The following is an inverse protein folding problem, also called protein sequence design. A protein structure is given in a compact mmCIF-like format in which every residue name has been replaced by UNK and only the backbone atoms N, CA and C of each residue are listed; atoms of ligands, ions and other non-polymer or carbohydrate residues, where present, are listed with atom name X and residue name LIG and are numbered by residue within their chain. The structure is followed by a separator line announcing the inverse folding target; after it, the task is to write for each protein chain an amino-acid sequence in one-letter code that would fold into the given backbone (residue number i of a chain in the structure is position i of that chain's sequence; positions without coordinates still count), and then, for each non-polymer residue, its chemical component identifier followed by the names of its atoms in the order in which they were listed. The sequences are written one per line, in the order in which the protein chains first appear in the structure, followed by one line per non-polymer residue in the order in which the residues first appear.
data_IF_261986974300
#
_entry.id   IF_261986974300
#
_cell.length_a   1.000
_cell.length_b   1.000
_cell.length_c   1.000
_cell.angle_alpha   90.00
_cell.angle_beta   90.00
_cell.angle_gamma   90.00
#
_symmetry.space_group_name_H-M   'P 1'
#
loop_
_entity.id
_entity.type
_entity.pdbx_description
1 polymer ?
#
# COMPACT_ATOMS: atom_id res chain seq x y z
N UNK A 1 20.67 -9.17 52.41
CA UNK A 1 20.84 -8.00 51.38
C UNK A 1 21.74 -8.12 50.81
N UNK A 2 22.37 -8.58 49.76
CA UNK A 2 23.21 -8.65 48.64
C UNK A 2 22.49 -9.26 47.35
N UNK A 3 21.06 -10.48 47.65
CA UNK A 3 21.06 -11.11 46.96
C UNK A 3 19.59 -10.37 46.26
N UNK A 4 18.90 -9.13 47.01
CA UNK A 4 17.67 -8.16 46.74
C UNK A 4 18.07 -7.14 46.03
N UNK A 5 19.17 -6.97 46.39
CA UNK A 5 19.95 -6.16 45.33
C UNK A 5 20.41 -6.37 43.75
N UNK A 6 20.65 -7.16 43.69
CA UNK A 6 20.91 -8.08 42.39
C UNK A 6 20.06 -8.40 41.59
N UNK A 7 18.94 -8.47 42.29
CA UNK A 7 17.25 -9.09 41.32
C UNK A 7 16.76 -7.41 41.24
N UNK A 8 17.06 -7.02 41.56
CA UNK A 8 16.75 -4.93 41.51
C UNK A 8 17.44 -4.57 40.11
N UNK A 9 18.90 -4.78 40.08
CA UNK A 9 19.47 -4.48 39.15
C UNK A 9 19.16 -4.85 37.89
N UNK A 10 19.03 -6.39 37.79
CA UNK A 10 18.51 -7.29 36.71
C UNK A 10 17.21 -6.79 36.48
N UNK A 11 15.95 -6.45 36.45
CA UNK A 11 14.91 -5.79 36.37
C UNK A 11 14.93 -4.88 35.96
N UNK A 12 15.82 -3.85 35.99
CA UNK A 12 15.65 -2.39 35.80
C UNK A 12 16.75 -2.49 34.15
N UNK A 13 17.52 -3.16 34.00
CA UNK A 13 18.28 -3.42 33.04
C UNK A 13 17.37 -3.93 31.49
N UNK A 14 16.33 -4.76 31.94
CA UNK A 14 15.34 -5.52 31.15
C UNK A 14 14.38 -4.78 30.79
N UNK A 15 14.08 -3.49 31.32
CA UNK A 15 13.42 -2.32 30.98
C UNK A 15 13.26 -1.14 30.15
N UNK A 16 14.89 -1.68 29.30
CA UNK A 16 15.55 -0.43 28.13
C UNK A 16 15.56 -0.77 27.16
N UNK A 17 15.04 -2.20 26.61
CA UNK A 17 14.59 -2.69 25.56
C UNK A 17 13.19 -2.49 24.37
N UNK A 18 12.33 -1.72 25.00
CA UNK A 18 10.98 -1.84 24.66
C UNK A 18 10.89 -0.31 24.07
N UNK A 19 11.60 0.23 23.40
CA UNK A 19 12.09 1.57 22.43
C UNK A 19 12.45 1.39 21.04
N UNK A 20 11.51 0.23 19.97
CA UNK A 20 11.12 0.05 18.98
C UNK A 20 10.67 1.33 18.53
N UNK A 21 10.89 2.65 18.02
CA UNK A 21 10.53 3.80 17.41
C UNK A 21 10.86 3.21 16.02
N UNK A 22 9.61 2.85 14.97
CA UNK A 22 9.56 1.87 13.86
C UNK A 22 9.32 3.26 13.35
N UNK A 23 10.03 3.90 12.55
CA UNK A 23 10.15 4.77 11.41
C UNK A 23 9.21 4.04 10.25
N UNK A 24 8.66 4.61 10.11
CA UNK A 24 7.87 3.59 8.75
C UNK A 24 8.87 3.50 7.61
N UNK A 25 9.54 2.76 7.08
CA UNK A 25 10.52 2.74 5.94
C UNK A 25 9.90 1.75 5.02
N UNK A 26 8.99 0.88 5.26
CA UNK A 26 7.95 0.45 4.72
C UNK A 26 6.51 0.28 5.17
N UNK A 27 5.40 0.44 4.85
CA UNK A 27 4.13 0.26 4.51
C UNK A 27 3.58 -0.39 3.87
N UNK A 28 2.87 -1.52 3.63
CA UNK A 28 2.59 -2.50 3.08
C UNK A 28 0.76 -2.71 3.61
N UNK A 29 -0.48 -2.75 2.88
CA UNK A 29 -1.31 -3.21 2.96
C UNK A 29 -2.78 -3.37 2.00
N UNK A 30 -3.12 -4.72 1.67
CA UNK A 30 -3.69 -5.17 0.91
C UNK A 30 -5.46 -5.76 1.71
N UNK A 31 -6.68 -4.84 1.08
CA UNK A 31 -7.69 -5.13 1.73
C UNK A 31 -8.71 -6.15 0.80
N UNK A 32 -9.05 -7.29 1.05
CA UNK A 32 -9.79 -8.41 0.23
C UNK A 32 -11.25 -7.73 -0.12
N UNK A 33 -11.50 -7.93 -1.26
CA UNK A 33 -12.27 -7.11 -2.37
C UNK A 33 -13.83 -8.69 -2.15
N UNK A 34 -14.78 -8.40 -1.56
CA UNK A 34 -15.96 -9.04 -1.49
C UNK A 34 -16.76 -9.75 -1.94
N UNK A 35 -16.28 -10.88 -2.35
CA UNK A 35 -17.38 -12.00 -3.23
C UNK A 35 -16.26 -12.12 -4.54
N UNK A 36 -15.18 -11.31 -4.82
CA UNK A 36 -13.90 -11.38 -5.81
C UNK A 36 -14.68 -10.21 -7.07
N UNK A 37 -15.75 -9.32 -6.65
CA UNK A 37 -16.20 -8.74 -7.64
C UNK A 37 -15.93 -7.17 -6.97
N UNK A 38 -15.17 -6.75 -7.54
CA UNK A 38 -15.01 -5.09 -6.89
C UNK A 38 -16.13 -3.74 -7.62
N UNK A 39 -16.87 -3.77 -6.69
CA UNK A 39 -17.57 -2.28 -7.29
C UNK A 39 -16.95 -1.10 -7.03
N UNK A 40 -17.15 -0.18 -8.10
CA UNK A 40 -17.08 1.36 -8.41
C UNK A 40 -17.10 2.31 -6.76
N UNK A 41 -17.96 1.64 -6.16
CA UNK A 41 -18.66 2.57 -4.81
C UNK A 41 -17.69 1.71 -3.52
N UNK A 42 -17.15 0.62 -3.85
CA UNK A 42 -16.51 -0.03 -2.63
C UNK A 42 -14.56 0.36 -3.13
N UNK A 43 -14.24 2.19 -1.61
CA UNK A 43 -12.67 1.82 -1.95
C UNK A 43 -11.90 1.65 -1.12
N UNK A 44 -11.21 0.67 -1.26
CA UNK A 44 -10.19 0.48 -0.38
C UNK A 44 -9.47 1.72 0.38
N UNK A 45 -9.45 1.43 1.53
CA UNK A 45 -8.72 2.99 2.50
C UNK A 45 -7.73 2.49 3.16
N UNK A 46 -6.29 3.44 2.73
CA UNK A 46 -5.28 3.29 3.71
C UNK A 46 -4.65 4.85 4.63
N UNK A 47 -4.62 3.56 5.79
CA UNK A 47 -4.21 5.03 6.58
C UNK A 47 -2.63 4.85 7.43
N UNK A 48 -2.14 5.67 7.16
CA UNK A 48 -0.55 5.84 7.60
C UNK A 48 -0.43 6.60 7.87
N UNK A 49 0.89 6.89 8.50
CA UNK A 49 1.83 8.42 9.36
C UNK A 49 3.16 8.43 8.65
N UNK A 50 3.52 9.39 7.83
CA UNK A 50 4.69 10.06 7.76
C UNK A 50 5.35 10.78 8.46
N UNK A 51 6.55 10.48 9.11
CA UNK A 51 7.39 11.26 10.11
C UNK A 51 8.19 12.07 9.16
N UNK A 52 9.06 11.36 8.66
CA UNK A 52 10.26 11.78 7.19
C UNK A 52 9.44 12.49 6.03
N UNK A 53 10.09 14.02 6.36
CA UNK A 53 9.95 14.29 4.82
C UNK A 53 10.69 14.88 3.85
N UNK A 54 11.42 14.79 4.36
CA UNK A 54 12.85 14.78 3.63
C UNK A 54 13.37 13.73 2.46
N UNK A 55 13.05 12.64 2.57
CA UNK A 55 13.20 11.33 2.19
C UNK A 55 12.55 11.56 0.70
N UNK A 56 12.73 10.66 -0.01
CA UNK A 56 11.90 10.40 -1.36
C UNK A 56 10.89 9.18 -1.10
N UNK A 57 9.95 9.33 -1.19
CA UNK A 57 9.24 7.51 -1.20
C UNK A 57 8.96 7.08 -2.27
N UNK A 58 8.59 6.09 -2.58
CA UNK A 58 8.15 5.34 -3.57
C UNK A 58 6.88 4.69 -3.52
N UNK A 59 5.52 4.84 -4.42
CA UNK A 59 4.09 3.99 -3.77
C UNK A 59 3.83 3.10 -5.12
N UNK A 60 3.20 2.13 -4.55
CA UNK A 60 3.13 0.88 -5.47
C UNK A 60 0.99 0.67 -5.38
N UNK A 61 0.59 0.51 -6.34
CA UNK A 61 -0.82 -0.80 -6.56
C UNK A 61 -0.02 -1.96 -6.27
N UNK A 62 -1.03 -2.41 -5.45
CA UNK A 62 -0.91 -4.25 -5.28
C UNK A 62 -2.14 -4.43 -5.49
N UNK A 63 -2.39 -5.62 -7.05
CA UNK A 63 -3.49 -6.54 -7.35
C UNK A 63 -3.02 -7.60 -7.53
N UNK A 64 -3.85 -8.72 -6.64
CA UNK A 64 -4.19 -9.86 -6.98
C UNK A 64 -5.29 -9.74 -7.93
N UNK A 65 -5.26 -10.84 -8.73
CA UNK A 65 -6.52 -11.32 -9.47
C UNK A 65 -6.32 -13.09 -10.07
N UNK A 66 -7.49 -13.51 -9.88
CA UNK A 66 -7.29 -14.64 -10.87
C UNK A 66 -6.95 -15.14 -12.52
N UNK A 67 -6.60 -16.57 -13.34
CA UNK A 67 -6.80 -16.19 -14.59
C UNK A 67 -7.93 -15.81 -15.12
N UNK A 68 -8.99 -15.59 -14.76
CA UNK A 68 -10.09 -15.20 -15.47
C UNK A 68 -10.64 -13.76 -15.83
N UNK A 69 -9.34 -12.91 -14.83
CA UNK A 69 -9.68 -11.07 -15.13
C UNK A 69 -9.52 -11.06 -16.63
N UNK A 70 -10.80 -10.29 -17.02
CA UNK A 70 -11.12 -10.47 -18.54
C UNK A 70 -10.00 -8.99 -19.03
N UNK A 71 -9.48 -8.58 -18.73
CA UNK A 71 -8.66 -6.80 -19.13
C UNK A 71 -7.00 -7.11 -18.63
N UNK A 72 -6.23 -7.05 -19.61
CA UNK A 72 -5.14 -6.86 -19.73
C UNK A 72 -4.44 -5.77 -18.57
N UNK A 73 -4.99 -4.16 -18.30
CA UNK A 73 -5.25 -3.45 -17.56
C UNK A 73 -6.12 -3.09 -16.53
N UNK A 74 -5.48 -1.99 -15.81
CA UNK A 74 -7.06 -1.37 -14.86
C UNK A 74 -6.58 0.17 -14.92
N UNK A 75 -8.08 0.64 -14.79
CA UNK A 75 -8.44 2.19 -14.31
C UNK A 75 -8.42 2.40 -12.92
N UNK A 76 -7.93 3.38 -12.55
CA UNK A 76 -7.84 3.71 -10.69
C UNK A 76 -7.79 4.59 -10.69
N UNK A 77 -8.51 5.31 -9.97
CA UNK A 77 -8.27 6.90 -8.83
C UNK A 77 -7.67 6.67 -7.95
N UNK A 78 -6.43 7.12 -7.73
CA UNK A 78 -5.57 7.38 -6.51
C UNK A 78 -6.44 8.82 -5.55
N UNK A 79 -6.80 8.52 -4.45
CA UNK A 79 -7.80 9.73 -3.78
C UNK A 79 -7.12 9.93 -2.81
N UNK A 80 -6.69 10.98 -2.60
CA UNK A 80 -4.97 11.16 -1.13
C UNK A 80 -6.05 12.21 -0.45
N UNK A 81 -5.82 12.20 0.74
CA UNK A 81 -5.94 13.28 1.98
C UNK A 81 -4.93 13.34 2.96
N UNK A 82 -4.60 14.66 2.92
CA UNK A 82 -3.39 14.86 3.22
C UNK A 82 -4.08 15.59 4.92
N UNK A 83 -2.71 15.30 5.77
CA UNK A 83 -2.39 15.90 7.41
C UNK A 83 -3.48 17.36 7.11
N UNK A 84 -4.63 17.45 7.44
CA UNK A 84 -5.15 18.57 8.55
C UNK A 84 -5.75 19.26 7.67
N UNK A 85 -6.47 18.36 6.13
CA UNK A 85 -6.98 18.77 5.36
C UNK A 85 -8.16 17.75 5.10
N UNK A 86 -9.37 18.28 4.34
CA UNK A 86 -10.86 18.30 4.87
C UNK A 86 -10.67 17.66 3.20
N UNK A 87 -10.03 18.37 2.43
CA UNK A 87 -9.84 18.02 1.06
C UNK A 87 -9.12 16.80 0.46
N UNK A 88 -9.64 16.48 -0.68
CA UNK A 88 -8.87 15.27 -0.98
C UNK A 88 -8.16 15.59 -2.83
N UNK A 89 -7.42 15.37 -3.00
CA UNK A 89 -6.88 15.38 -4.49
C UNK A 89 -7.08 13.81 -4.89
N UNK A 90 -6.93 13.88 -6.31
CA UNK A 90 -7.30 12.70 -7.52
C UNK A 90 -6.23 12.46 -8.36
N UNK A 91 -5.58 11.24 -8.35
CA UNK A 91 -4.67 11.46 -9.35
C UNK A 91 -4.83 9.59 -10.19
N UNK A 92 -5.55 10.34 -11.72
CA UNK A 92 -6.00 8.98 -12.52
C UNK A 92 -4.61 7.96 -12.75
N UNK A 93 -4.62 6.89 -12.90
CA UNK A 93 -3.57 5.80 -13.48
C UNK A 93 -4.39 4.84 -14.97
N UNK A 94 -3.85 4.61 -15.68
CA UNK A 94 -4.10 3.34 -16.23
C UNK A 94 -2.57 2.43 -16.26
N UNK A 95 -2.55 1.13 -15.72
CA UNK A 95 -2.04 0.47 -14.78
C UNK A 95 -1.97 -0.89 -15.83
N UNK A 96 -0.99 -1.08 -16.52
CA UNK A 96 -0.47 -2.27 -17.78
C UNK A 96 -1.11 -3.51 -16.61
N UNK A 97 -1.61 -4.58 -16.98
CA UNK A 97 -1.17 -6.21 -16.27
C UNK A 97 -0.87 -7.13 -16.97
N UNK A 98 -0.85 -7.26 -18.14
CA UNK A 98 -0.76 -8.15 -19.19
C UNK A 98 -0.22 -7.86 -20.35
N UNK A 99 0.65 -8.52 -21.53
CA UNK A 99 0.75 -7.64 -22.54
C UNK A 99 0.86 -9.05 -23.45
N UNK A 100 0.44 -8.92 -24.99
CA UNK A 100 0.51 -9.75 -25.80
C UNK A 100 1.30 -11.17 -26.19
N UNK A 101 2.58 -10.53 -25.61
CA UNK A 101 4.52 -11.41 -25.58
C UNK A 101 4.26 -12.35 -24.32
N UNK A 102 3.81 -11.03 -23.15
CA UNK A 102 4.80 -11.83 -21.59
C UNK A 102 3.45 -12.98 -21.37
N UNK A 103 2.54 -11.96 -21.50
CA UNK A 103 0.53 -12.50 -20.73
C UNK A 103 0.84 -11.72 -19.75
N UNK A 104 0.36 -12.48 -18.29
CA UNK A 104 0.56 -11.54 -16.94
C UNK A 104 1.72 -11.20 -16.83
N UNK A 105 2.01 -10.00 -16.30
CA UNK A 105 2.77 -9.08 -15.75
C UNK A 105 3.38 -9.60 -14.33
N UNK A 106 2.57 -10.11 -13.89
CA UNK A 106 2.74 -10.30 -12.46
C UNK A 106 3.45 -11.24 -12.25
N UNK A 107 3.67 -11.56 -10.85
CA UNK A 107 4.35 -12.81 -10.13
C UNK A 107 2.90 -13.80 -10.15
N UNK A 108 3.28 -15.00 -10.72
CA UNK A 108 1.98 -16.16 -10.59
C UNK A 108 2.04 -17.12 -10.22
N UNK A 109 1.25 -17.37 -9.24
CA UNK A 109 1.00 -19.35 -8.98
C UNK A 109 -0.07 -19.93 -8.85
N UNK A 110 -0.29 -21.19 -9.72
CA UNK A 110 -1.64 -21.50 -10.68
C UNK A 110 -1.98 -20.55 -11.16
N UNK A 111 -3.47 -20.02 -11.11
CA UNK A 111 -4.34 -19.43 -11.56
C UNK A 111 -4.41 -17.87 -10.99
N UNK A 112 -3.47 -17.32 -10.32
CA UNK A 112 -3.24 -16.27 -9.35
C UNK A 112 -2.18 -15.55 -9.72
N UNK A 113 -2.47 -14.82 -9.75
CA UNK A 113 -1.24 -13.16 -10.34
C UNK A 113 -1.47 -12.05 -9.26
N UNK A 114 -0.58 -11.48 -8.94
CA UNK A 114 0.39 -10.56 -7.66
C UNK A 114 0.86 -9.94 -9.02
N UNK A 115 -0.15 -8.28 -9.14
CA UNK A 115 1.17 -7.04 -9.27
C UNK A 115 1.40 -6.68 -8.31
N UNK A 116 2.78 -5.45 -8.61
CA UNK A 116 3.13 -4.51 -7.80
C UNK A 116 3.83 -3.57 -8.51
N UNK A 117 2.86 -2.83 -8.96
CA UNK A 117 2.70 -1.91 -10.10
C UNK A 117 2.94 0.09 -9.55
N UNK A 118 4.46 0.31 -9.77
CA UNK A 118 4.72 1.73 -9.43
C UNK A 118 4.12 2.58 -9.94
N UNK A 119 3.31 3.45 -9.10
CA UNK A 119 2.05 4.72 -9.18
C UNK A 119 3.25 5.84 -9.24
N UNK A 120 4.47 5.86 -9.32
CA UNK A 120 5.79 6.83 -9.69
C UNK A 120 6.20 6.71 -10.55
N UNK A 121 6.70 7.78 -11.69
CA UNK A 121 6.77 7.84 -12.78
C UNK A 121 8.63 6.82 -12.30
N UNK A 122 8.93 6.48 -13.47
CA UNK A 122 9.95 5.56 -13.64
C UNK A 122 11.25 6.25 -13.31
N UNK A 123 11.90 6.03 -12.19
CA UNK A 123 13.20 6.70 -12.06
C UNK A 123 12.60 8.33 -10.88
N UNK A 124 11.15 8.12 -11.18
CA UNK A 124 10.49 9.46 -9.56
C UNK A 124 10.76 9.23 -8.26
N UNK A 125 10.35 10.37 -8.20
CA UNK A 125 10.83 10.62 -6.62
C UNK A 125 9.27 11.24 -5.99
N UNK A 126 8.80 10.70 -5.05
CA UNK A 126 7.84 11.23 -4.15
C UNK A 126 8.13 11.64 -3.27
N UNK A 127 7.56 13.06 -2.93
CA UNK A 127 7.97 13.83 -1.55
C UNK A 127 6.42 13.54 -0.32
N UNK A 128 6.78 13.31 0.75
CA UNK A 128 5.41 13.57 1.80
C UNK A 128 5.75 15.62 1.89
N UNK A 129 4.79 16.08 1.44
CA UNK A 129 4.95 17.72 2.31
C UNK A 129 5.13 18.18 3.35
N UNK A 130 4.45 17.53 4.28
CA UNK A 130 3.85 17.54 5.58
C UNK A 130 3.96 15.86 6.96
N UNK A 131 4.23 16.22 7.83
CA UNK A 131 4.10 15.06 8.36
C UNK A 131 2.78 15.04 8.99
N UNK A 132 3.04 13.84 9.46
CA UNK A 132 1.47 13.34 9.70
C UNK A 132 0.43 12.30 9.32
N UNK A 133 -0.84 11.91 9.43
CA UNK A 133 -1.42 11.08 8.76
C UNK A 133 -2.17 11.35 7.38
N UNK A 134 -1.74 10.12 6.80
CA UNK A 134 -2.55 10.36 5.45
C UNK A 134 -3.57 9.07 4.88
N UNK A 135 -4.24 9.33 4.65
CA UNK A 135 -5.53 8.48 4.20
C UNK A 135 -5.64 8.33 2.00
N UNK A 136 -5.33 7.29 2.00
CA UNK A 136 -5.06 7.22 0.46
C UNK A 136 -6.15 5.64 0.27
N UNK A 137 -7.31 6.34 -0.97
CA UNK A 137 -8.38 5.57 -1.37
C UNK A 137 -8.03 5.05 -2.70
N UNK A 138 -8.65 3.94 -3.34
CA UNK A 138 -8.72 3.26 -4.85
C UNK A 138 -9.65 3.21 -4.82
N UNK A 139 -10.17 3.87 -5.79
CA UNK A 139 -11.41 3.48 -6.49
C UNK A 139 -11.18 2.95 -8.06
N UNK A 140 -11.74 1.90 -8.45
CA UNK A 140 -12.11 1.09 -9.50
C UNK A 140 -12.48 2.46 -10.70
N UNK A 141 -12.50 2.57 -11.91
CA UNK A 141 -12.93 3.22 -13.05
C UNK A 141 -13.13 2.74 -14.32
N UNK A 142 -12.91 1.24 -14.31
CA UNK A 142 -13.53 0.71 -15.48
C UNK A 142 -14.67 0.91 -15.87
N UNK A 143 -15.16 0.20 -17.05
CA UNK A 143 -16.74 0.12 -17.75
C UNK A 143 -17.11 -0.44 -17.24
N UNK A 144 -16.28 -1.28 -16.70
CA UNK A 144 -17.31 -2.69 -16.05
C UNK A 144 -17.70 -2.48 -14.21
N UNK A 145 -19.28 -2.33 -13.93
CA UNK A 145 -19.40 -2.46 -12.47
C UNK A 145 -19.82 -3.12 -12.29
N UNK A 146 -20.04 -4.28 -11.55
CA UNK A 146 -18.29 -4.98 -11.24
C UNK A 146 -17.36 -5.29 -11.72
N UNK A 147 -16.04 -5.01 -11.28
CA UNK A 147 -14.81 -5.56 -11.75
C UNK A 147 -14.75 -7.05 -11.30
N UNK A 148 -15.25 -8.25 -11.94
CA UNK A 148 -15.07 -9.56 -11.61
C UNK A 148 -13.57 -9.95 -11.54
N UNK A 149 -13.14 -11.16 -10.13
CA UNK A 149 -11.65 -12.07 -10.48
C UNK A 149 -10.66 -11.12 -9.78
N UNK A 150 -11.19 -9.48 -9.20
CA UNK A 150 -10.16 -9.67 -8.39
C UNK A 150 -10.45 -9.64 -6.85
N UNK A 151 -9.00 -10.39 -6.54
CA UNK A 151 -8.93 -10.81 -5.19
C UNK A 151 -8.95 -9.87 -3.91
N UNK A 152 -7.63 -9.14 -3.70
CA UNK A 152 -7.24 -8.34 -3.11
C UNK A 152 -6.62 -6.74 -4.25
N UNK A 153 -6.47 -5.87 -3.33
CA UNK A 153 -5.93 -4.30 -3.79
C UNK A 153 -5.47 -3.84 -2.50
N UNK A 154 -4.12 -3.28 -2.75
CA UNK A 154 -3.49 -2.73 -1.76
C UNK A 154 -2.59 -1.58 -2.49
N UNK A 155 -2.08 -1.26 -0.99
CA UNK A 155 -1.20 -0.08 -1.46
C UNK A 155 -0.12 -0.16 -0.45
N UNK A 156 1.25 -0.36 -1.20
CA UNK A 156 3.29 -0.18 -0.48
C UNK A 156 3.38 1.00 -0.48
N UNK A 157 4.14 1.89 0.32
CA UNK A 157 4.98 2.89 0.30
C UNK A 157 6.43 2.52 1.08
N UNK A 158 7.30 2.44 0.12
CA UNK A 158 8.74 2.26 0.61
C UNK A 158 9.86 3.78 0.67
N UNK A 159 10.12 3.71 1.74
CA UNK A 159 10.95 5.24 1.76
C UNK A 159 12.45 4.40 0.72
N UNK A 160 12.64 5.02 -0.17
CA UNK A 160 14.06 5.77 -0.88
C UNK A 160 15.41 5.59 0.13
N UNK A 161 16.12 4.67 -0.01
CA UNK A 161 17.66 4.81 0.57
C UNK A 161 18.34 5.93 -0.06
#
# INVERSE_FOLDING_TARGET
MKTLFRISYTLLLTSYFISSCTTIDLYEKSVSIPGHSWKNSFKPSFTFTIKDTSSPYQLFFLLRHNDKYSFNNIYINLITRQPGQDSTQTGRYDLRLATDNEGWLGSGMDDIYEHRIPLTATGGQFYFRKPGEYTFSIEQIMRENSLNNVMDVGLRIEKKQ
#
